data_IF_234478458178
#
_entry.id   IF_234478458178
#
_cell.length_a   1.000
_cell.length_b   1.000
_cell.length_c   1.000
_cell.angle_alpha   90.00
_cell.angle_beta   90.00
_cell.angle_gamma   90.00
#
_symmetry.space_group_name_H-M   'P 1'
#
loop_
_entity.id
_entity.type
_entity.pdbx_description
1 polymer ?
#
# COMPACT_ATOMS: atom_id res chain seq x y z
N UNK A 1 8.84 15.59 -19.91
CA UNK A 1 9.42 14.57 -19.33
C UNK A 1 9.25 12.82 -20.36
N UNK A 2 8.47 12.11 -20.43
CA UNK A 2 7.57 11.24 -21.25
C UNK A 2 8.09 11.28 -22.52
N UNK A 3 7.41 12.57 -23.15
CA UNK A 3 7.82 12.93 -24.94
C UNK A 3 8.81 13.71 -25.37
N UNK A 4 9.89 13.49 -23.86
CA UNK A 4 10.99 14.18 -24.65
C UNK A 4 11.65 13.64 -25.37
N UNK A 5 12.02 13.59 -26.78
CA UNK A 5 12.47 12.93 -27.78
C UNK A 5 13.87 12.09 -27.53
N UNK A 6 14.56 13.06 -26.50
CA UNK A 6 15.37 12.48 -26.34
C UNK A 6 15.39 11.03 -24.89
N UNK A 7 14.90 11.63 -24.91
CA UNK A 7 14.73 10.66 -23.29
C UNK A 7 14.87 8.55 -23.62
N UNK A 8 14.53 8.47 -25.07
CA UNK A 8 14.72 6.79 -25.08
C UNK A 8 13.82 5.98 -25.00
N UNK A 9 14.13 4.99 -24.77
CA UNK A 9 12.69 3.51 -24.66
C UNK A 9 12.29 4.11 -23.14
N UNK A 10 11.34 4.71 -22.59
CA UNK A 10 10.62 4.95 -21.37
C UNK A 10 9.85 3.23 -20.83
N UNK A 11 10.18 3.04 -19.63
CA UNK A 11 9.41 2.17 -18.43
C UNK A 11 8.57 2.86 -17.45
N UNK A 12 7.55 2.57 -17.95
CA UNK A 12 6.69 2.84 -16.45
C UNK A 12 5.83 1.25 -15.76
N UNK A 13 6.48 1.69 -14.60
CA UNK A 13 5.96 0.02 -13.55
C UNK A 13 4.85 0.94 -12.58
N UNK A 14 4.01 0.63 -12.19
CA UNK A 14 2.65 0.98 -11.56
C UNK A 14 2.41 -0.19 -10.98
N UNK A 15 2.54 0.20 -9.84
CA UNK A 15 2.50 -0.71 -8.22
C UNK A 15 0.46 -0.37 -7.93
N UNK A 16 0.77 -1.32 -6.75
CA UNK A 16 -0.52 -1.52 -6.28
C UNK A 16 -1.88 -1.12 -6.92
N UNK A 17 -2.18 -1.66 -7.68
CA UNK A 17 -3.07 -1.63 -8.62
C UNK A 17 -4.71 -2.25 -8.19
N UNK A 18 -4.67 -3.38 -7.54
CA UNK A 18 -4.87 -4.28 -6.74
C UNK A 18 -5.45 -3.67 -5.58
N UNK A 19 -5.55 -2.44 -5.40
CA UNK A 19 -6.10 -1.52 -4.06
C UNK A 19 -6.38 -0.65 -4.44
N UNK A 20 -6.43 0.04 -6.00
CA UNK A 20 -7.64 0.62 -5.92
C UNK A 20 -8.77 0.49 -6.36
N UNK A 21 -9.72 1.73 -6.15
CA UNK A 21 -11.34 1.71 -6.41
C UNK A 21 -10.98 0.87 -8.16
N UNK A 22 -12.84 0.44 -8.85
CA UNK A 22 -12.58 0.38 -9.87
C UNK A 22 -12.97 1.30 -10.92
N UNK A 23 -13.01 2.56 -10.20
CA UNK A 23 -13.43 3.62 -11.24
C UNK A 23 -12.31 4.49 -10.76
N UNK A 24 -11.49 4.76 -10.12
CA UNK A 24 -9.74 4.96 -10.03
C UNK A 24 -9.17 4.29 -11.12
N UNK A 25 -9.45 3.02 -11.23
CA UNK A 25 -8.72 2.10 -12.16
C UNK A 25 -8.71 2.42 -14.02
N UNK A 26 -9.78 2.79 -13.87
CA UNK A 26 -10.71 3.25 -15.00
C UNK A 26 -10.36 4.36 -15.76
N UNK A 27 -10.24 5.26 -14.71
CA UNK A 27 -9.67 7.07 -15.08
C UNK A 27 -8.02 6.70 -15.88
N UNK A 28 -7.36 5.83 -14.48
CA UNK A 28 -5.66 5.63 -14.82
C UNK A 28 -5.60 5.10 -16.03
N UNK A 29 -6.52 4.02 -16.21
CA UNK A 29 -6.53 2.91 -18.21
C UNK A 29 -7.02 4.25 -19.27
N UNK A 30 -7.34 5.07 -18.79
CA UNK A 30 -8.14 6.17 -20.45
C UNK A 30 -7.06 7.30 -20.13
N UNK A 31 -6.39 7.30 -19.39
CA UNK A 31 -5.03 8.52 -18.91
C UNK A 31 -4.23 7.87 -19.82
N UNK A 32 -3.90 6.61 -19.40
CA UNK A 32 -3.02 6.55 -19.93
C UNK A 32 -3.14 6.14 -21.32
N UNK A 33 -4.30 5.83 -21.79
CA UNK A 33 -4.81 5.27 -23.22
C UNK A 33 -4.57 6.77 -24.23
N UNK A 34 -5.12 7.96 -23.66
CA UNK A 34 -5.30 9.00 -24.06
C UNK A 34 -3.44 9.43 -24.64
N UNK A 35 -2.79 9.53 -23.05
CA UNK A 35 -1.15 10.11 -23.60
C UNK A 35 -0.05 9.08 -24.17
N UNK A 36 -0.73 8.18 -24.13
CA UNK A 36 0.00 7.17 -25.13
C UNK A 36 -0.29 6.67 -26.48
N UNK A 37 -1.65 6.86 -26.98
CA UNK A 37 -2.35 5.50 -27.92
C UNK A 37 -2.94 7.11 -29.09
N UNK A 38 -2.83 8.20 -28.36
CA UNK A 38 -3.38 9.20 -29.26
C UNK A 38 -2.18 9.43 -30.21
N UNK A 39 -1.33 9.62 -30.21
CA UNK A 39 -0.28 10.19 -31.65
C UNK A 39 0.12 8.71 -32.54
N UNK A 40 -0.10 7.85 -32.18
CA UNK A 40 0.11 7.07 -33.18
C UNK A 40 -1.10 6.86 -34.43
N UNK A 41 -2.27 7.16 -34.15
CA UNK A 41 -3.74 7.67 -35.24
C UNK A 41 -3.15 9.27 -35.85
N UNK A 42 -1.93 9.81 -35.84
CA UNK A 42 -1.81 11.18 -35.96
C UNK A 42 -0.60 11.26 -36.95
N UNK A 43 0.24 10.20 -36.72
CA UNK A 43 1.45 9.97 -37.35
C UNK A 43 1.32 9.07 -38.60
N UNK A 44 0.51 8.25 -38.59
CA UNK A 44 0.16 7.62 -39.71
C UNK A 44 -0.31 8.48 -41.14
N UNK A 45 -1.21 9.55 -40.61
CA UNK A 45 -1.84 10.47 -41.65
C UNK A 45 -1.06 11.11 -42.54
N UNK A 46 0.11 10.99 -42.60
CA UNK A 46 0.91 12.36 -42.87
C UNK A 46 1.91 11.55 -44.09
N UNK A 47 2.20 10.14 -43.83
CA UNK A 47 2.74 8.72 -44.58
C UNK A 47 2.04 8.30 -45.69
N UNK A 48 1.15 8.00 -45.65
CA UNK A 48 -0.07 7.36 -46.14
C UNK A 48 -1.44 7.68 -47.11
N UNK A 49 -0.86 8.66 -48.36
CA UNK A 49 -2.20 9.00 -49.15
C UNK A 49 -3.15 7.77 -49.13
N UNK A 50 -4.36 7.94 -49.33
CA UNK A 50 -5.29 7.48 -49.92
C UNK A 50 -5.46 5.85 -49.34
N UNK A 51 -6.49 5.93 -47.98
CA UNK A 51 -7.26 5.17 -47.78
C UNK A 51 -8.58 4.83 -46.82
N UNK A 52 -9.27 5.84 -47.53
CA UNK A 52 -11.11 5.29 -47.21
C UNK A 52 -11.07 3.97 -46.62
N UNK A 53 -11.31 3.63 -44.84
CA UNK A 53 -11.60 2.29 -44.34
C UNK A 53 -12.82 2.78 -43.43
N UNK A 54 -13.52 1.87 -43.40
CA UNK A 54 -14.75 2.33 -42.63
C UNK A 54 -14.08 2.24 -41.45
N UNK A 55 -15.18 2.68 -40.29
CA UNK A 55 -15.23 3.04 -38.95
C UNK A 55 -15.11 1.20 -38.32
N UNK A 56 -14.31 0.27 -37.67
CA UNK A 56 -14.43 -0.93 -37.23
C UNK A 56 -15.36 -0.90 -35.60
N UNK A 57 -16.71 -0.55 -35.60
CA UNK A 57 -17.12 -0.65 -34.38
C UNK A 57 -16.03 -1.26 -33.20
N UNK A 58 -15.45 -0.44 -32.00
CA UNK A 58 -14.66 -0.45 -30.92
C UNK A 58 -15.34 -1.61 -30.24
N UNK A 59 -15.27 -2.75 -30.23
CA UNK A 59 -15.59 -4.04 -29.74
C UNK A 59 -14.48 -4.90 -29.73
N UNK A 60 -13.59 -4.71 -29.70
CA UNK A 60 -11.67 -5.32 -29.54
C UNK A 60 -11.64 -5.02 -28.37
N UNK A 61 -12.24 -5.37 -26.75
CA UNK A 61 -11.36 -5.12 -25.47
C UNK A 61 -10.04 -5.84 -25.93
N UNK A 62 -8.62 -5.17 -25.96
CA UNK A 62 -7.72 -5.58 -25.93
C UNK A 62 -7.24 -7.55 -25.49
N UNK A 63 -7.20 -8.39 -25.86
CA UNK A 63 -7.62 -9.45 -25.83
C UNK A 63 -5.85 -9.42 -24.61
N UNK A 64 -6.08 -9.31 -23.39
CA UNK A 64 -5.10 -9.40 -22.19
C UNK A 64 -4.49 -10.80 -22.74
N UNK A 65 -3.29 -10.99 -22.54
CA UNK A 65 -2.13 -11.40 -22.68
C UNK A 65 -1.70 -11.47 -21.48
N UNK A 66 -2.75 -11.57 -20.54
CA UNK A 66 -2.34 -12.39 -19.28
C UNK A 66 -0.69 -13.36 -19.42
N UNK A 67 -0.33 -12.70 -19.34
CA UNK A 67 1.24 -14.01 -18.79
C UNK A 67 0.93 -13.47 -17.10
N UNK A 68 -0.54 -13.17 -16.49
CA UNK A 68 -0.61 -14.00 -15.22
C UNK A 68 -0.43 -15.15 -14.84
N UNK A 69 0.75 -15.69 -14.38
CA UNK A 69 0.89 -16.68 -13.60
C UNK A 69 -0.83 -17.18 -12.57
N UNK A 70 -1.77 -17.42 -13.62
CA UNK A 70 -2.94 -17.81 -12.63
C UNK A 70 -2.93 -18.18 -11.11
N UNK A 71 -2.66 -17.28 -10.13
CA UNK A 71 -3.51 -18.01 -9.15
C UNK A 71 -5.33 -18.57 -9.65
N UNK A 72 -5.10 -19.84 -9.65
CA UNK A 72 -6.44 -20.19 -9.69
C UNK A 72 -7.26 -20.00 -8.67
N UNK A 73 -8.26 -19.35 -8.99
CA UNK A 73 -9.44 -19.11 -8.16
C UNK A 73 -10.19 -20.50 -8.27
N UNK A 74 -10.40 -21.38 -7.26
CA UNK A 74 -10.95 -22.64 -6.83
C UNK A 74 -11.10 -22.19 -5.90
N UNK A 75 -12.48 -22.21 -5.54
CA UNK A 75 -13.53 -22.25 -3.98
C UNK A 75 -13.09 -23.44 -3.33
N UNK A 76 -11.98 -22.95 -2.23
CA UNK A 76 -11.56 -23.11 -0.69
C UNK A 76 -11.30 -21.68 -0.20
N UNK A 77 -12.03 -21.52 0.83
CA UNK A 77 -11.59 -20.02 1.80
C UNK A 77 -10.41 -19.25 1.63
N UNK A 78 -9.88 -18.61 1.09
CA UNK A 78 -8.86 -17.73 0.30
C UNK A 78 -7.35 -17.78 1.23
N UNK A 79 -6.87 -18.94 1.67
CA UNK A 79 -5.75 -18.74 2.14
C UNK A 79 -4.76 -18.90 1.52
N UNK A 80 -4.07 -17.27 1.32
CA UNK A 80 -2.71 -17.32 1.20
C UNK A 80 -1.14 -18.25 1.69
N UNK A 81 -0.56 -19.17 0.70
CA UNK A 81 0.43 -19.85 1.08
C UNK A 81 1.63 -19.17 1.61
N UNK A 82 1.80 -17.90 1.07
CA UNK A 82 2.84 -17.00 1.51
C UNK A 82 2.48 -16.57 2.70
N UNK A 83 1.11 -16.30 2.72
CA UNK A 83 0.69 -15.86 4.49
C UNK A 83 1.46 -16.57 5.63
N UNK A 84 0.99 -18.07 5.43
CA UNK A 84 1.29 -19.20 6.17
C UNK A 84 2.79 -19.14 6.31
N UNK A 85 3.78 -19.40 5.43
CA UNK A 85 5.40 -19.09 5.50
C UNK A 85 5.36 -18.38 6.39
N UNK A 86 5.28 -17.22 6.01
CA UNK A 86 5.43 -16.05 6.99
C UNK A 86 5.25 -16.01 8.35
N UNK A 87 3.67 -16.50 8.61
CA UNK A 87 3.38 -16.67 10.04
C UNK A 87 4.63 -17.63 10.89
N UNK A 88 4.58 -18.85 10.04
CA UNK A 88 5.65 -19.70 10.79
C UNK A 88 6.81 -19.25 11.07
N UNK A 89 7.53 -18.44 9.73
CA UNK A 89 8.71 -17.51 10.33
C UNK A 89 8.59 -16.89 11.46
N UNK A 90 7.84 -16.21 11.23
CA UNK A 90 7.33 -15.03 12.87
C UNK A 90 7.04 -15.69 14.10
N UNK A 91 6.52 -17.00 14.22
CA UNK A 91 6.50 -17.46 15.31
C UNK A 91 7.79 -17.90 15.74
N UNK A 92 8.66 -18.79 15.07
CA UNK A 92 10.02 -18.89 14.90
C UNK A 92 11.32 -17.81 15.62
N UNK A 93 10.36 -16.37 15.19
CA UNK A 93 11.13 -15.28 16.41
C UNK A 93 10.65 -15.57 17.89
N UNK A 94 9.45 -16.28 18.30
CA UNK A 94 8.92 -16.27 19.82
C UNK A 94 9.95 -17.16 20.38
N UNK A 95 9.53 -16.68 22.17
CA UNK A 95 10.29 -18.30 22.68
C UNK A 95 9.95 -19.54 22.55
N UNK A 96 10.45 -20.33 22.61
CA UNK A 96 10.44 -21.70 22.26
C UNK A 96 9.43 -22.08 23.13
N UNK A 97 8.84 -21.77 23.88
CA UNK A 97 7.64 -22.50 25.04
C UNK A 97 6.38 -22.18 24.44
N UNK A 98 6.45 -20.88 23.09
CA UNK A 98 5.29 -19.83 23.11
C UNK A 98 4.33 -20.92 22.28
N UNK A 99 2.74 -21.25 22.23
CA UNK A 99 1.93 -21.91 21.82
C UNK A 99 1.80 -21.84 20.46
N UNK A 100 2.68 -22.46 19.70
CA UNK A 100 2.68 -22.45 18.59
C UNK A 100 1.66 -22.44 17.66
N UNK A 101 0.86 -23.43 17.62
CA UNK A 101 -0.59 -24.06 16.68
C UNK A 101 -1.66 -23.13 17.33
N UNK A 102 -1.59 -22.64 18.40
CA UNK A 102 -2.87 -21.72 18.76
C UNK A 102 -2.65 -20.47 17.80
N UNK A 103 -1.10 -19.83 18.34
CA UNK A 103 -0.74 -18.58 17.21
C UNK A 103 -0.90 -18.89 16.23
N UNK A 104 -0.85 -19.45 15.27
CA UNK A 104 -0.93 -19.79 13.85
C UNK A 104 -2.09 -20.07 13.50
N UNK A 105 -3.02 -20.51 13.91
CA UNK A 105 -4.44 -20.33 13.75
C UNK A 105 -5.08 -18.63 14.05
N UNK A 106 -4.91 -18.46 15.16
CA UNK A 106 -5.01 -17.06 15.84
C UNK A 106 -4.56 -15.68 14.59
N UNK A 107 -3.01 -16.09 13.96
CA UNK A 107 -2.72 -15.02 12.79
C UNK A 107 -3.21 -15.37 11.91
N UNK A 108 -3.47 -16.87 11.53
CA UNK A 108 -3.66 -16.76 9.84
C UNK A 108 -5.54 -16.54 10.02
N UNK A 109 -6.12 -16.25 11.04
CA UNK A 109 -7.94 -15.69 10.68
C UNK A 109 -7.80 -14.17 11.13
N UNK A 110 -6.85 -13.26 11.02
CA UNK A 110 -7.02 -12.28 11.13
C UNK A 110 -5.82 -11.59 10.37
N UNK A 111 -6.16 -10.15 10.35
CA UNK A 111 -4.78 -9.32 9.92
C UNK A 111 -5.56 -8.14 8.52
N UNK A 112 -6.68 -9.24 7.75
CA UNK A 112 -7.53 -9.31 6.71
C UNK A 112 -6.01 -9.88 5.44
N UNK A 113 -5.48 -10.85 5.81
CA UNK A 113 -4.50 -11.55 5.25
C UNK A 113 -3.18 -10.92 4.83
N UNK A 114 -3.25 -9.88 5.52
CA UNK A 114 -1.81 -8.94 5.50
C UNK A 114 -0.57 -9.02 6.56
N UNK A 115 0.66 -9.00 5.79
CA UNK A 115 1.97 -9.36 6.45
C UNK A 115 2.33 -8.22 7.55
N UNK A 116 1.66 -7.24 7.47
CA UNK A 116 2.01 -6.08 8.54
C UNK A 116 1.03 -5.97 9.67
N UNK A 117 0.00 -6.85 9.57
CA UNK A 117 -0.92 -7.14 10.72
C UNK A 117 -0.53 -7.93 11.50
N UNK A 118 0.56 -8.97 10.90
CA UNK A 118 1.56 -10.11 11.51
C UNK A 118 2.23 -9.34 12.37
N UNK A 119 3.10 -8.54 11.54
CA UNK A 119 4.14 -7.91 12.37
C UNK A 119 3.95 -7.20 13.62
N UNK A 120 3.01 -6.28 14.11
CA UNK A 120 2.12 -5.47 14.59
C UNK A 120 1.98 -6.48 15.80
N UNK A 121 1.00 -7.72 15.40
CA UNK A 121 0.67 -8.92 16.68
C UNK A 121 1.73 -9.32 17.31
N UNK A 122 2.87 -10.11 16.25
CA UNK A 122 4.20 -10.51 16.71
C UNK A 122 4.80 -9.70 17.33
N UNK A 123 5.34 -8.65 17.29
CA UNK A 123 5.62 -7.28 18.23
C UNK A 123 5.02 -7.16 19.40
N UNK A 124 3.32 -6.99 19.71
CA UNK A 124 2.81 -7.24 20.59
C UNK A 124 2.75 -8.49 21.75
N UNK A 125 3.09 -9.36 21.17
CA UNK A 125 2.93 -10.92 21.56
C UNK A 125 4.78 -10.75 22.31
N UNK A 126 5.66 -10.31 21.89
CA UNK A 126 7.35 -10.38 22.54
C UNK A 126 7.20 -9.42 23.65
N UNK A 127 5.98 -8.39 23.13
CA UNK A 127 6.13 -7.81 25.26
C UNK A 127 5.55 -8.56 26.34
N UNK A 128 4.95 -9.71 26.47
CA UNK A 128 4.11 -10.40 27.15
C UNK A 128 4.65 -11.56 27.12
N UNK A 129 4.61 -12.35 28.25
CA UNK A 129 5.09 -13.53 29.46
C UNK A 129 4.48 -14.42 28.22
N UNK A 130 4.62 -15.85 28.07
CA UNK A 130 4.63 -16.78 27.27
C UNK A 130 2.78 -17.00 27.86
N UNK A 131 2.39 -16.87 28.93
CA UNK A 131 1.34 -17.83 29.72
C UNK A 131 -0.08 -16.70 29.34
N UNK A 132 0.44 -15.19 28.74
CA UNK A 132 -0.48 -14.32 28.95
C UNK A 132 -0.79 -14.09 26.59
N UNK A 133 0.07 -14.37 26.22
CA UNK A 133 0.29 -14.52 24.65
C UNK A 133 -0.91 -14.99 24.14
N UNK A 134 -1.82 -16.31 24.43
CA UNK A 134 -3.07 -16.73 24.15
C UNK A 134 -4.01 -15.30 24.20
N UNK A 135 -4.31 -14.82 25.35
CA UNK A 135 -4.75 -13.70 25.42
C UNK A 135 -5.01 -12.56 25.08
N UNK A 136 -3.28 -12.69 24.70
CA UNK A 136 -2.72 -10.90 23.99
C UNK A 136 -3.22 -11.46 22.52
N UNK A 137 -2.99 -11.86 21.67
CA UNK A 137 -3.64 -12.27 20.24
C UNK A 137 -5.13 -12.44 20.71
N UNK A 138 -5.59 -12.86 21.08
CA UNK A 138 -7.00 -12.76 20.93
C UNK A 138 -7.33 -11.51 21.17
N UNK A 139 -7.06 -10.58 22.08
CA UNK A 139 -6.98 -9.27 22.39
C UNK A 139 -6.81 -8.05 21.10
N UNK A 140 -6.54 -8.17 20.05
CA UNK A 140 -6.08 -7.80 19.53
C UNK A 140 -6.85 -7.29 18.22
N UNK A 141 -6.90 -6.22 17.65
CA UNK A 141 -8.23 -5.81 16.95
C UNK A 141 -8.13 -6.65 15.87
N UNK A 142 -9.39 -7.21 15.29
CA UNK A 142 -8.91 -8.17 13.78
C UNK A 142 -8.66 -7.67 12.39
N UNK A 143 -8.82 -5.94 12.34
CA UNK A 143 -8.50 -5.73 11.32
C UNK A 143 -7.21 -4.72 11.47
N UNK A 144 -6.61 -4.04 10.17
CA UNK A 144 -5.54 -3.32 10.07
C UNK A 144 -5.63 -1.65 10.44
N UNK A 145 -6.88 -1.22 10.15
CA UNK A 145 -7.15 -0.28 10.36
C UNK A 145 -7.67 0.15 11.74
N UNK A 146 -8.21 -1.18 12.43
CA UNK A 146 -8.24 -0.80 13.88
C UNK A 146 -7.37 -1.27 14.57
N UNK A 147 -6.24 -1.58 14.53
CA UNK A 147 -4.80 -1.70 14.98
C UNK A 147 -3.89 -0.83 14.69
N UNK A 148 -4.49 0.39 13.90
CA UNK A 148 -3.80 1.42 13.15
C UNK A 148 -4.41 2.46 14.72
N UNK A 149 -5.73 2.21 14.47
CA UNK A 149 -6.47 3.38 15.19
C UNK A 149 -6.15 2.97 17.54
N UNK A 150 -5.92 1.53 17.67
CA UNK A 150 -5.49 1.29 18.79
C UNK A 150 -3.86 1.86 18.90
N UNK A 151 -3.00 1.80 18.14
CA UNK A 151 -1.51 2.44 18.05
C UNK A 151 -1.69 3.75 18.07
N UNK A 152 -2.24 4.64 17.51
CA UNK A 152 -2.66 6.35 17.47
C UNK A 152 -3.06 6.56 19.18
N UNK A 153 -3.87 6.04 19.26
CA UNK A 153 -4.85 6.19 20.68
C UNK A 153 -3.83 5.83 22.07
N UNK A 154 -3.25 4.82 21.77
CA UNK A 154 -1.95 4.72 22.73
C UNK A 154 -0.95 5.34 22.51
N UNK A 155 -0.83 6.40 22.05
CA UNK A 155 0.31 7.50 22.26
C UNK A 155 0.27 8.89 23.29
N UNK A 156 1.10 8.63 23.70
CA UNK A 156 1.15 9.20 25.28
C UNK A 156 0.63 10.92 25.01
N UNK A 157 0.32 11.73 25.70
CA UNK A 157 -0.89 12.95 25.74
C UNK A 157 0.23 13.71 25.36
N UNK A 158 1.24 14.04 25.84
CA UNK A 158 2.43 15.02 25.72
C UNK A 158 3.14 14.76 24.41
N UNK A 159 3.21 13.32 23.65
CA UNK A 159 3.47 13.46 22.25
C UNK A 159 2.67 13.17 21.52
N UNK A 160 1.17 13.71 21.43
CA UNK A 160 0.21 13.51 20.74
C UNK A 160 0.60 14.78 19.37
N UNK A 161 0.47 16.01 19.81
CA UNK A 161 0.76 16.69 18.71
C UNK A 161 2.19 16.81 18.11
N UNK A 162 3.40 16.34 18.57
CA UNK A 162 4.23 16.12 17.46
C UNK A 162 3.57 14.76 16.98
N UNK A 163 3.63 13.88 17.25
CA UNK A 163 2.96 12.73 16.55
C UNK A 163 2.47 13.25 15.68
N UNK A 164 1.50 13.84 15.36
CA UNK A 164 0.24 14.75 14.69
C UNK A 164 1.30 15.70 13.28
N UNK A 165 1.97 15.73 13.92
CA UNK A 165 3.07 16.91 12.88
C UNK A 165 3.69 16.10 11.90
N UNK A 166 4.08 14.79 12.71
CA UNK A 166 5.10 14.32 12.23
C UNK A 166 4.21 13.35 10.96
N UNK A 167 3.35 13.25 11.16
CA UNK A 167 2.08 12.27 10.43
C UNK A 167 1.80 13.12 9.21
N UNK A 168 1.38 14.47 9.40
CA UNK A 168 1.08 15.48 8.58
C UNK A 168 2.47 15.75 7.10
N UNK A 169 3.32 15.82 7.96
CA UNK A 169 4.81 15.85 7.24
C UNK A 169 4.72 14.92 6.32
N UNK A 170 4.92 13.90 6.84
CA UNK A 170 4.94 12.13 5.93
C UNK A 170 3.62 12.65 4.75
N UNK A 171 2.59 12.73 5.29
CA UNK A 171 1.63 12.36 4.22
C UNK A 171 1.33 13.52 3.38
N UNK A 172 2.34 14.91 3.37
CA UNK A 172 2.19 15.75 2.39
C UNK A 172 3.34 15.83 1.20
N UNK A 173 4.36 15.31 1.97
CA UNK A 173 5.55 14.96 1.22
C UNK A 173 5.86 14.30 0.03
N UNK A 174 5.72 15.07 -1.37
CA UNK A 174 6.06 14.44 -2.36
C UNK A 174 6.79 13.49 -2.93
N UNK A 175 8.50 13.33 -1.88
CA UNK A 175 8.83 12.12 -1.68
C UNK A 175 8.89 11.82 -0.41
N UNK A 176 9.28 10.33 -0.18
CA UNK A 176 10.11 9.97 1.09
C UNK A 176 10.92 11.48 1.79
N UNK A 177 11.00 11.73 3.08
CA UNK A 177 11.66 12.78 4.11
C UNK A 177 12.58 11.84 4.62
N UNK A 178 13.80 12.10 4.46
CA UNK A 178 15.19 11.55 5.01
C UNK A 178 14.47 12.23 6.80
N UNK A 179 15.12 12.12 8.25
CA UNK A 179 15.13 11.74 9.50
C UNK A 179 15.15 13.60 9.71
N UNK A 180 16.63 13.49 9.05
CA UNK A 180 16.91 15.57 9.21
C UNK A 180 15.84 16.30 8.60
N UNK A 181 16.00 16.32 7.08
CA UNK A 181 14.56 16.80 7.01
C UNK A 181 13.59 17.05 7.63
N UNK A 182 12.42 15.69 8.08
CA UNK A 182 11.73 15.43 9.24
C UNK A 182 11.69 16.16 10.52
N UNK A 183 12.94 16.62 10.93
CA UNK A 183 13.63 16.81 12.08
C UNK A 183 13.52 18.44 12.17
N UNK A 184 13.86 18.92 11.12
CA UNK A 184 13.85 20.55 10.57
C UNK A 184 12.38 20.97 10.58
N UNK A 185 11.92 20.22 9.64
CA UNK A 185 10.50 20.41 9.46
C UNK A 185 9.52 20.76 10.27
N UNK A 186 9.29 19.03 11.31
CA UNK A 186 8.69 19.60 12.83
C UNK A 186 8.95 20.76 13.76
N UNK A 187 10.24 20.79 13.35
CA UNK A 187 10.53 22.53 14.63
C UNK A 187 10.52 23.95 13.99
N UNK A 188 9.28 23.54 12.79
CA UNK A 188 9.71 24.72 11.98
C UNK A 188 7.55 24.83 12.61
N UNK A 189 7.15 23.67 12.61
CA UNK A 189 5.76 23.58 12.88
C UNK A 189 5.78 24.27 14.66
N UNK A 190 6.63 23.79 15.04
CA UNK A 190 6.24 24.28 16.51
C UNK A 190 6.21 25.69 16.47
N UNK A 191 7.19 26.73 15.60
CA UNK A 191 7.13 28.07 15.89
C UNK A 191 6.40 28.99 15.47
N UNK A 192 5.11 28.29 15.03
CA UNK A 192 3.86 29.10 14.28
C UNK A 192 3.43 30.46 15.18
N UNK A 193 3.43 31.57 15.00
CA UNK A 193 3.57 33.23 15.33
C UNK A 193 2.11 33.13 15.81
N UNK A 194 1.77 32.09 17.17
CA UNK A 194 0.47 32.58 17.87
C UNK A 194 1.31 33.28 19.18
N UNK A 195 2.39 33.65 19.42
CA UNK A 195 3.00 34.29 20.88
C UNK A 195 3.47 35.99 20.43
N UNK A 196 3.06 36.61 19.13
CA UNK A 196 3.38 37.72 18.75
C UNK A 196 2.40 38.92 18.58
N UNK A 197 1.59 39.18 19.71
CA UNK A 197 0.70 40.04 20.29
C UNK A 197 0.53 39.56 21.87
N UNK A 198 1.26 40.23 22.05
CA UNK A 198 1.15 40.14 23.55
C UNK A 198 2.42 41.33 24.12
N UNK A 199 2.33 42.63 23.59
CA UNK A 199 2.71 43.59 24.75
C UNK A 199 2.60 45.17 23.63
#
# INVERSE_FOLDING_TARGET
MVRDPRAGQVYCIIDGLDRCKEDSLRLLVGLIRNYFLKEAAEQDRYDNGYAQHEEPEATAYPQEREDVEGFDEEDEEDFNPSLKLYIEAKIKELPPNAPESLLTVALEHRGDGTFLWIDFAVEELKKVPVEMMEDTVNSLPPELDQMYTRILLNIPPELVEFVVGLLRWIVCARRPMDLLELAVALNLSHHSPEQASAT
#
